data_IF_166961546920
#
_entry.id   IF_166961546920
#
_cell.length_a   1.000
_cell.length_b   1.000
_cell.length_c   1.000
_cell.angle_alpha   90.00
_cell.angle_beta   90.00
_cell.angle_gamma   90.00
#
_symmetry.space_group_name_H-M   'P 1'
#
loop_
_entity.id
_entity.type
_entity.pdbx_description
1 polymer ?
#
# COMPACT_ATOMS: atom_id res chain seq x y z
N UNK A 1 -4.75 3.65 56.99
CA UNK A 1 -5.37 4.45 56.21
C UNK A 1 -4.75 5.27 55.74
N UNK A 2 -4.66 4.76 54.06
CA UNK A 2 -3.92 6.33 53.44
C UNK A 2 -4.43 5.36 51.78
N UNK A 3 -5.28 6.06 51.45
CA UNK A 3 -5.57 5.31 49.57
C UNK A 3 -4.47 6.39 48.86
N UNK A 4 -3.68 5.29 48.08
CA UNK A 4 -3.38 5.79 46.74
C UNK A 4 -3.87 5.61 45.45
N UNK A 5 -4.52 6.54 44.84
CA UNK A 5 -5.43 6.81 43.92
C UNK A 5 -4.26 6.49 42.88
N UNK A 6 -4.23 5.18 41.72
CA UNK A 6 -3.43 5.23 40.97
C UNK A 6 -4.16 5.71 39.28
N UNK A 7 -3.77 7.16 38.83
CA UNK A 7 -4.25 7.57 37.07
C UNK A 7 -4.55 6.24 36.27
N UNK A 8 -5.20 6.29 35.23
CA UNK A 8 -5.46 4.94 34.43
C UNK A 8 -3.96 5.62 33.33
N UNK A 9 -2.90 5.48 32.78
CA UNK A 9 -1.59 5.25 31.98
C UNK A 9 -2.15 5.84 30.79
N UNK A 10 -1.65 6.93 30.02
CA UNK A 10 -1.38 7.70 28.79
C UNK A 10 -1.19 6.77 27.61
N UNK A 11 -1.10 5.44 27.87
CA UNK A 11 -0.34 4.19 27.16
C UNK A 11 -1.60 3.97 25.69
N UNK A 12 -2.72 4.48 26.39
CA UNK A 12 -3.75 3.51 25.27
C UNK A 12 -4.12 4.49 24.13
N UNK A 13 -3.33 5.66 24.06
CA UNK A 13 -3.54 7.05 23.08
C UNK A 13 -2.40 6.38 22.31
N UNK A 14 -1.56 5.72 21.69
CA UNK A 14 -0.18 5.60 21.12
C UNK A 14 -0.40 4.66 20.04
N UNK A 15 -1.69 3.46 20.65
CA UNK A 15 -1.76 2.31 19.37
C UNK A 15 -2.34 2.54 18.11
N UNK A 16 -2.83 3.45 18.57
CA UNK A 16 -4.19 3.82 17.26
C UNK A 16 -3.62 4.66 15.85
N UNK A 17 -2.72 5.19 16.07
CA UNK A 17 -1.81 5.36 15.01
C UNK A 17 -1.16 4.68 14.21
N UNK A 18 -0.97 3.14 14.28
CA UNK A 18 -0.51 2.16 13.24
C UNK A 18 -1.24 1.80 12.22
N UNK A 19 -2.16 1.76 12.18
CA UNK A 19 -3.36 1.39 11.23
C UNK A 19 -3.56 2.46 9.97
N UNK A 20 -2.77 3.44 9.83
CA UNK A 20 -3.23 4.71 8.36
C UNK A 20 -2.24 4.13 7.89
N UNK A 21 -1.13 3.57 7.02
CA UNK A 21 -0.51 3.23 6.43
C UNK A 21 -0.84 2.99 4.98
N UNK A 22 -1.96 2.19 5.41
CA UNK A 22 -2.37 1.06 3.98
C UNK A 22 -3.29 1.40 2.90
N UNK A 23 -3.70 2.46 3.06
CA UNK A 23 -4.89 3.18 1.83
C UNK A 23 -4.85 4.61 0.95
N UNK A 24 -3.31 4.92 1.83
CA UNK A 24 -2.52 6.11 0.95
C UNK A 24 -1.61 6.02 -0.18
N UNK A 25 -1.04 4.81 -0.69
CA UNK A 25 -0.34 4.26 -1.13
C UNK A 25 -0.96 4.15 -2.49
N UNK A 26 -2.07 3.30 -2.56
CA UNK A 26 -2.86 2.50 -3.84
C UNK A 26 -3.03 3.97 -4.82
N UNK A 27 -2.85 5.15 -4.69
CA UNK A 27 -3.12 6.05 -5.77
C UNK A 27 -1.81 6.71 -6.57
N UNK A 28 -0.79 6.67 -6.05
CA UNK A 28 0.39 7.78 -6.79
C UNK A 28 1.06 6.67 -7.61
N UNK A 29 1.05 5.57 -7.72
CA UNK A 29 1.44 4.71 -8.09
C UNK A 29 0.62 4.02 -9.82
N UNK A 30 -0.62 4.06 -9.70
CA UNK A 30 -1.53 4.52 -11.03
C UNK A 30 -0.59 4.45 -12.60
N UNK A 31 0.50 5.49 -12.39
CA UNK A 31 1.30 5.90 -13.25
C UNK A 31 2.14 5.00 -13.72
N UNK A 32 2.30 3.92 -13.44
CA UNK A 32 3.30 2.84 -14.12
C UNK A 32 2.33 2.36 -15.37
N UNK A 33 3.52 2.49 -16.55
CA UNK A 33 2.66 1.79 -17.81
C UNK A 33 2.08 0.46 -17.64
N UNK A 34 0.87 0.20 -18.12
CA UNK A 34 0.28 -1.20 -18.05
C UNK A 34 1.12 -2.23 -18.30
N UNK A 35 1.32 -2.74 -17.53
CA UNK A 35 1.47 -4.31 -18.46
C UNK A 35 1.05 -4.50 -18.63
N UNK A 36 0.73 -5.32 -19.65
CA UNK A 36 -0.41 -6.18 -20.05
C UNK A 36 -0.78 -7.86 -19.68
N UNK A 37 -1.71 -8.22 -18.49
CA UNK A 37 -1.90 -9.18 -18.33
C UNK A 37 -2.17 -9.24 -19.08
N UNK A 38 -2.43 -10.87 -19.69
CA UNK A 38 -3.66 -11.84 -20.97
C UNK A 38 -5.11 -11.99 -19.92
N UNK A 39 -5.94 -11.20 -20.66
CA UNK A 39 -7.55 -11.71 -20.26
C UNK A 39 -7.61 -12.96 -21.04
N UNK A 40 -8.67 -13.78 -20.40
CA UNK A 40 -8.75 -15.20 -20.93
C UNK A 40 -9.73 -15.44 -21.90
N UNK A 41 -8.94 -16.00 -23.06
CA UNK A 41 -9.49 -15.86 -24.54
C UNK A 41 -10.51 -16.56 -24.33
N UNK A 42 -11.75 -15.78 -25.22
CA UNK A 42 -13.49 -15.82 -25.75
C UNK A 42 -12.99 -15.96 -27.40
N UNK A 43 -13.25 -17.13 -27.72
CA UNK A 43 -13.24 -17.16 -29.48
C UNK A 43 -14.74 -16.83 -29.90
N UNK A 44 -14.53 -15.90 -30.67
CA UNK A 44 -15.58 -15.48 -31.57
C UNK A 44 -14.91 -14.96 -33.01
N UNK A 45 -15.71 -15.38 -33.84
CA UNK A 45 -14.91 -15.34 -35.27
C UNK A 45 -15.14 -13.56 -35.78
N UNK A 46 -14.25 -13.78 -36.75
CA UNK A 46 -13.61 -12.78 -38.07
C UNK A 46 -15.25 -12.75 -38.81
N UNK A 47 -15.51 -11.26 -39.51
CA UNK A 47 -16.08 -10.92 -40.60
C UNK A 47 -15.78 -9.94 -41.34
N UNK A 48 -15.46 -9.89 -42.13
CA UNK A 48 -14.49 -8.51 -43.17
C UNK A 48 -15.46 -7.50 -43.32
N UNK A 49 -14.49 -6.14 -43.77
CA UNK A 49 -14.54 -5.11 -44.29
C UNK A 49 -15.08 -4.82 -45.85
N UNK A 50 -15.72 -3.91 -46.37
CA UNK A 50 -15.55 -2.36 -46.22
C UNK A 50 -16.28 -1.33 -46.87
N UNK A 51 -16.02 -0.40 -47.01
CA UNK A 51 -16.75 0.41 -47.57
C UNK A 51 -16.71 2.33 -47.23
N UNK A 52 -16.06 3.09 -47.88
CA UNK A 52 -16.22 4.59 -48.02
C UNK A 52 -17.08 4.86 -48.26
N UNK A 53 -17.32 6.25 -47.60
CA UNK A 53 -18.09 7.05 -48.78
C UNK A 53 -17.79 8.43 -47.56
N UNK A 54 -17.03 9.78 -48.35
CA UNK A 54 -17.32 10.78 -47.95
C UNK A 54 -18.34 11.74 -48.80
N UNK A 55 -19.24 12.31 -48.12
CA UNK A 55 -20.17 13.68 -48.78
C UNK A 55 -19.54 15.02 -47.84
N UNK A 56 -19.28 15.52 -48.21
CA UNK A 56 -19.32 17.25 -47.87
C UNK A 56 -20.81 17.70 -48.45
N UNK A 57 -21.38 18.39 -47.46
CA UNK A 57 -22.18 19.36 -48.46
C UNK A 57 -22.51 21.09 -46.87
N UNK A 58 -22.25 22.10 -47.77
CA UNK A 58 -22.46 23.29 -47.24
C UNK A 58 -23.84 24.12 -47.03
N UNK A 59 -24.18 25.30 -46.21
CA UNK A 59 -25.10 26.02 -46.14
C UNK A 59 -26.44 25.90 -45.31
N UNK A 60 -26.50 26.96 -44.53
CA UNK A 60 -27.37 28.07 -44.80
C UNK A 60 -27.44 28.94 -43.43
N UNK A 61 -26.99 29.92 -43.62
CA UNK A 61 -26.89 31.05 -42.62
C UNK A 61 -28.70 31.32 -42.14
N UNK A 62 -29.55 31.97 -41.31
CA UNK A 62 -30.24 32.08 -40.92
C UNK A 62 -30.19 32.75 -39.54
N UNK A 63 -30.28 34.18 -39.27
CA UNK A 63 -30.20 34.80 -38.19
C UNK A 63 -31.75 35.07 -37.81
N UNK A 64 -32.00 34.22 -36.38
CA UNK A 64 -32.92 34.67 -35.54
C UNK A 64 -32.42 35.22 -33.98
N UNK A 65 -32.45 36.62 -34.17
CA UNK A 65 -32.17 36.94 -32.52
C UNK A 65 -33.14 36.18 -31.41
N UNK A 66 -33.14 35.50 -30.70
CA UNK A 66 -33.80 35.40 -29.36
C UNK A 66 -32.93 35.48 -28.04
N UNK A 67 -33.69 36.16 -27.85
CA UNK A 67 -32.99 37.07 -26.26
C UNK A 67 -31.86 36.20 -25.87
N UNK A 68 -30.95 36.44 -25.32
CA UNK A 68 -29.91 36.39 -24.08
C UNK A 68 -30.37 36.44 -23.04
N UNK A 69 -31.49 35.36 -22.15
CA UNK A 69 -31.23 35.23 -21.03
C UNK A 69 -30.04 34.87 -20.39
N UNK A 70 -29.49 36.08 -19.84
CA UNK A 70 -28.34 35.90 -19.15
C UNK A 70 -28.94 35.15 -17.75
N UNK A 71 -28.93 33.83 -17.74
CA UNK A 71 -28.69 33.27 -16.54
C UNK A 71 -27.09 33.42 -16.22
N UNK A 72 -27.06 34.38 -14.69
CA UNK A 72 -25.90 34.11 -14.01
C UNK A 72 -25.22 32.78 -14.37
N UNK A 73 -24.54 32.17 -14.57
CA UNK A 73 -24.26 30.60 -13.76
C UNK A 73 -23.89 30.81 -12.13
N UNK A 74 -25.32 31.11 -11.77
CA UNK A 74 -24.91 30.10 -9.95
C UNK A 74 -24.05 29.18 -9.81
N UNK A 75 -22.93 29.65 -8.86
CA UNK A 75 -21.66 29.20 -8.53
C UNK A 75 -22.06 27.85 -8.81
N UNK A 76 -21.63 26.68 -8.77
CA UNK A 76 -21.29 25.53 -8.99
C UNK A 76 -22.69 24.91 -6.87
N UNK A 77 -23.36 24.73 -6.55
CA UNK A 77 -24.28 24.37 -5.44
C UNK A 77 -23.45 23.51 -5.66
N UNK A 78 -22.71 23.02 -4.45
CA UNK A 78 -21.82 21.88 -4.01
C UNK A 78 -23.14 20.87 -3.50
N UNK A 79 -23.07 19.85 -4.22
CA UNK A 79 -23.86 18.75 -3.89
C UNK A 79 -24.58 18.17 -2.56
N UNK A 80 -25.68 18.30 -2.03
CA UNK A 80 -25.52 17.98 -0.77
C UNK A 80 -25.11 16.40 -0.59
N UNK A 81 -24.74 15.96 0.74
CA UNK A 81 -24.33 14.33 1.16
C UNK A 81 -25.35 13.44 0.83
N UNK A 82 -27.00 14.33 1.26
CA UNK A 82 -28.14 13.25 1.00
C UNK A 82 -28.40 13.29 -0.66
N UNK A 83 -28.10 14.02 -1.54
CA UNK A 83 -28.69 13.85 -3.12
C UNK A 83 -27.27 13.25 -3.73
N UNK A 84 -26.34 13.36 -2.73
CA UNK A 84 -25.15 12.39 -3.14
C UNK A 84 -25.40 10.64 -2.70
N UNK A 85 -25.71 10.39 -2.02
CA UNK A 85 -26.45 8.97 -1.75
C UNK A 85 -27.46 8.76 -2.29
N UNK A 86 -28.45 9.49 -2.87
CA UNK A 86 -29.18 8.96 -3.33
C UNK A 86 -28.73 8.73 -5.16
N UNK A 87 -28.28 9.32 -5.53
CA UNK A 87 -27.39 9.08 -6.81
C UNK A 87 -26.82 7.79 -6.71
N UNK A 88 -26.17 7.47 -5.68
CA UNK A 88 -25.34 6.55 -5.51
C UNK A 88 -26.30 5.12 -4.94
N UNK A 89 -27.58 5.03 -4.35
CA UNK A 89 -28.35 4.21 -4.36
C UNK A 89 -29.08 3.93 -5.83
N UNK A 90 -28.69 5.06 -6.89
CA UNK A 90 -29.93 4.95 -7.87
C UNK A 90 -28.87 3.80 -8.67
N UNK A 91 -27.53 4.05 -8.59
CA UNK A 91 -25.87 3.45 -9.25
C UNK A 91 -26.09 2.20 -9.06
N UNK A 92 -26.03 1.83 -7.35
CA UNK A 92 -25.84 0.67 -7.04
C UNK A 92 -26.82 -0.43 -7.12
N UNK A 93 -28.82 0.67 -7.37
CA UNK A 93 -29.66 -0.43 -8.28
C UNK A 93 -29.60 -0.82 -9.46
N UNK A 94 -28.83 -0.30 -10.50
CA UNK A 94 -28.54 -0.30 -11.86
C UNK A 94 -27.78 -1.46 -11.87
N UNK A 95 -26.54 -1.77 -10.75
CA UNK A 95 -25.44 -2.58 -10.39
C UNK A 95 -26.74 -4.02 -9.65
N UNK A 96 -27.85 -3.98 -10.12
CA UNK A 96 -28.24 -4.84 -9.57
C UNK A 96 -28.32 -5.48 -7.94
N UNK A 97 -27.83 -4.55 -7.03
CA UNK A 97 -27.37 -4.53 -5.52
C UNK A 97 -29.47 -4.94 -4.93
N UNK A 98 -29.98 -5.97 -4.08
CA UNK A 98 -31.31 -5.79 -4.00
C UNK A 98 -31.13 -4.98 -3.05
N UNK A 99 -32.62 -4.21 -2.51
CA UNK A 99 -33.12 -3.20 -1.85
C UNK A 99 -33.09 -3.51 -0.63
N UNK A 100 -33.00 -4.69 -0.27
CA UNK A 100 -32.79 -4.74 1.63
C UNK A 100 -31.29 -4.99 1.73
N UNK A 101 -30.33 -4.88 0.46
CA UNK A 101 -29.38 -3.98 1.01
C UNK A 101 -28.94 -2.84 1.08
N UNK A 102 -29.64 -2.59 -0.22
CA UNK A 102 -29.72 -0.54 -0.12
C UNK A 102 -29.98 0.16 1.18
N UNK A 103 -30.79 -0.64 1.89
CA UNK A 103 -31.32 0.17 3.35
C UNK A 103 -29.76 0.41 4.26
N UNK A 104 -28.64 -0.24 4.14
CA UNK A 104 -27.59 -0.02 4.82
C UNK A 104 -27.45 1.27 4.37
N UNK A 105 -27.45 2.02 3.05
CA UNK A 105 -27.43 3.53 2.69
C UNK A 105 -28.27 4.52 3.79
N UNK A 106 -29.53 3.59 4.70
CA UNK A 106 -30.41 4.92 5.28
C UNK A 106 -29.16 5.27 6.52
N UNK A 107 -28.09 4.85 6.73
CA UNK A 107 -27.13 4.95 8.24
C UNK A 107 -26.13 5.88 7.91
N UNK A 108 -26.38 6.23 6.44
CA UNK A 108 -25.39 7.36 5.95
C UNK A 108 -25.68 8.59 6.57
N UNK A 109 -25.67 9.39 7.41
CA UNK A 109 -26.35 10.75 7.55
C UNK A 109 -25.07 11.95 7.15
N UNK A 110 -24.42 11.71 7.54
CA UNK A 110 -22.95 13.39 7.15
C UNK A 110 -21.87 12.25 6.68
N UNK A 111 -20.75 12.87 6.40
CA UNK A 111 -19.52 12.71 6.02
C UNK A 111 -18.61 12.27 7.56
N UNK A 112 -17.49 11.23 7.90
CA UNK A 112 -17.45 12.08 9.08
C UNK A 112 -15.83 12.75 9.35
N UNK A 113 -16.00 13.50 10.07
CA UNK A 113 -14.72 14.62 10.12
C UNK A 113 -13.67 13.50 10.34
N UNK A 114 -13.68 13.02 11.62
CA UNK A 114 -12.33 12.01 11.90
C UNK A 114 -12.01 11.33 10.64
N UNK A 115 -12.77 11.11 9.37
CA UNK A 115 -12.07 10.14 8.59
C UNK A 115 -11.20 11.43 7.85
N UNK A 116 -11.56 12.34 7.67
CA UNK A 116 -11.36 13.54 6.80
C UNK A 116 -9.95 14.51 6.97
N UNK A 117 -10.24 14.48 8.74
CA UNK A 117 -8.93 14.50 9.13
C UNK A 117 -7.85 13.54 9.35
N UNK A 118 -8.17 12.17 9.32
CA UNK A 118 -6.93 11.12 9.27
C UNK A 118 -6.75 10.80 7.42
N UNK A 119 -7.63 11.54 6.79
CA UNK A 119 -6.91 11.72 5.23
C UNK A 119 -6.32 12.60 4.68
N UNK A 120 -6.36 13.73 5.87
CA UNK A 120 -5.63 15.28 5.55
C UNK A 120 -4.46 15.27 6.16
N UNK A 121 -4.91 14.72 7.59
CA UNK A 121 -3.40 14.21 8.35
C UNK A 121 -2.74 13.51 8.51
N UNK A 122 -1.19 13.79 7.30
CA UNK A 122 -0.38 13.20 6.77
C UNK A 122 0.55 13.31 8.21
N UNK A 123 0.90 12.30 8.84
CA UNK A 123 2.06 12.41 9.88
C UNK A 123 3.21 13.21 9.30
N UNK A 124 3.11 13.96 9.75
CA UNK A 124 4.06 15.81 9.71
C UNK A 124 5.51 14.79 9.92
N UNK A 125 6.32 13.83 10.04
CA UNK A 125 7.36 13.22 10.08
C UNK A 125 7.04 11.85 9.08
N UNK A 126 7.72 11.78 8.39
CA UNK A 126 8.26 10.62 7.79
C UNK A 126 9.19 9.76 8.56
N UNK A 127 8.73 8.78 8.74
CA UNK A 127 9.20 8.02 9.59
C UNK A 127 9.99 7.35 9.47
N UNK A 128 11.57 6.88 10.18
CA UNK A 128 12.81 6.44 9.91
C UNK A 128 13.03 4.70 9.57
N UNK A 129 13.55 4.25 8.84
CA UNK A 129 13.69 2.77 8.71
C UNK A 129 13.59 2.13 10.31
N UNK A 130 14.80 2.23 11.13
CA UNK A 130 15.01 1.90 12.05
C UNK A 130 13.46 2.06 13.01
N UNK A 131 12.65 3.42 12.94
CA UNK A 131 11.53 3.98 13.68
C UNK A 131 10.45 2.58 13.42
N UNK A 132 10.30 2.40 12.33
CA UNK A 132 8.77 1.73 11.53
C UNK A 132 9.69 -0.13 11.64
N UNK A 133 10.68 -0.48 11.75
CA UNK A 133 10.90 -1.53 12.16
C UNK A 133 11.10 -2.24 13.83
N UNK A 134 11.20 -1.19 14.54
CA UNK A 134 11.44 -0.83 15.98
C UNK A 134 9.72 -1.70 16.49
N UNK A 135 9.03 -0.46 16.07
CA UNK A 135 7.51 -0.30 16.49
C UNK A 135 6.76 -1.82 15.62
N UNK A 136 7.21 -2.55 15.11
CA UNK A 136 6.45 -3.39 14.26
C UNK A 136 7.18 -5.23 14.33
N UNK A 137 8.04 -5.11 14.72
CA UNK A 137 9.51 -6.43 15.10
C UNK A 137 9.74 -6.73 16.41
N UNK A 138 8.41 -6.50 17.07
CA UNK A 138 9.05 -6.50 19.04
C UNK A 138 8.70 -8.36 19.13
N UNK A 139 10.31 -8.65 20.31
CA UNK A 139 10.17 -9.65 20.66
C UNK A 139 8.79 -10.32 21.37
N UNK A 140 8.13 -9.46 21.66
CA UNK A 140 6.50 -9.77 21.88
C UNK A 140 5.82 -10.70 20.91
N UNK A 141 6.00 -10.05 19.85
CA UNK A 141 4.84 -10.18 18.51
C UNK A 141 6.14 -11.44 17.86
N UNK A 142 7.09 -11.78 17.79
CA UNK A 142 7.97 -12.92 17.47
C UNK A 142 7.63 -14.05 18.40
N UNK A 143 7.63 -14.11 19.30
CA UNK A 143 7.37 -14.86 20.60
C UNK A 143 5.57 -15.45 20.14
N UNK A 144 4.66 -14.02 20.15
CA UNK A 144 3.61 -14.72 20.02
C UNK A 144 3.15 -15.41 18.37
N UNK A 145 3.89 -14.29 17.20
CA UNK A 145 3.75 -15.39 15.92
C UNK A 145 4.36 -16.64 15.76
N UNK A 146 5.49 -16.60 16.48
CA UNK A 146 5.85 -18.55 16.42
C UNK A 146 4.94 -19.28 17.54
N UNK A 147 4.17 -19.14 19.01
CA UNK A 147 3.13 -19.79 19.24
C UNK A 147 1.85 -19.56 18.31
N UNK A 148 1.57 -19.05 17.52
CA UNK A 148 -0.07 -18.81 16.81
C UNK A 148 0.72 -19.71 15.30
N UNK A 149 1.70 -19.73 14.84
CA UNK A 149 2.83 -20.81 13.91
C UNK A 149 2.22 -22.27 14.42
N UNK A 150 2.33 -22.60 15.59
CA UNK A 150 2.28 -24.00 16.01
C UNK A 150 1.14 -24.17 16.10
N UNK A 151 0.07 -23.20 16.79
CA UNK A 151 -1.34 -23.51 17.15
C UNK A 151 -2.34 -23.86 15.87
N UNK A 152 -1.73 -23.02 14.64
CA UNK A 152 -2.81 -23.32 13.78
C UNK A 152 -1.56 -24.37 12.48
N UNK A 153 -0.63 -25.00 12.92
CA UNK A 153 0.25 -25.62 12.14
C UNK A 153 -0.62 -26.62 10.77
N UNK A 154 -1.34 -27.05 11.10
CA UNK A 154 -2.29 -28.23 10.37
C UNK A 154 -2.75 -27.32 9.29
N UNK A 155 -3.95 -26.08 9.69
CA UNK A 155 -4.23 -25.39 8.94
C UNK A 155 -3.47 -24.17 7.93
N UNK A 156 -2.03 -24.06 8.62
CA UNK A 156 -1.45 -23.66 7.54
C UNK A 156 -0.55 -24.28 6.70
N UNK A 157 0.04 -25.49 7.10
CA UNK A 157 0.22 -27.04 6.08
C UNK A 157 -0.74 -27.23 4.82
N UNK A 158 -2.23 -27.27 5.10
CA UNK A 158 -3.27 -27.31 4.37
C UNK A 158 -3.10 -26.14 3.46
N UNK A 159 -3.03 -24.78 3.81
CA UNK A 159 -2.87 -23.36 3.07
C UNK A 159 -1.70 -23.77 1.86
N UNK A 160 -0.71 -23.97 3.01
CA UNK A 160 0.88 -24.20 1.60
C UNK A 160 0.80 -25.32 0.55
N UNK A 161 0.26 -26.24 0.71
CA UNK A 161 -0.28 -27.35 -0.23
C UNK A 161 -0.66 -26.58 -1.06
N UNK A 162 -1.71 -26.28 -1.10
CA UNK A 162 -2.78 -25.37 -1.88
C UNK A 162 -1.91 -24.31 -2.39
N UNK A 163 -1.42 -23.24 -2.28
CA UNK A 163 -0.99 -22.26 -2.54
C UNK A 163 -0.07 -22.02 -2.69
N UNK A 164 0.88 -23.27 -2.53
CA UNK A 164 2.53 -22.84 -2.15
C UNK A 164 3.02 -21.32 -1.14
N UNK A 165 2.70 -21.10 -0.59
CA UNK A 165 3.12 -19.95 0.23
C UNK A 165 2.98 -20.41 1.86
N UNK A 166 4.62 -20.02 2.29
CA UNK A 166 4.90 -20.70 3.49
C UNK A 166 4.08 -20.02 4.71
N UNK A 167 3.66 -20.81 5.34
CA UNK A 167 2.92 -20.53 6.88
C UNK A 167 3.54 -18.89 7.75
N UNK A 168 4.85 -19.23 7.79
CA UNK A 168 5.02 -17.74 8.50
C UNK A 168 5.38 -16.80 8.12
N UNK A 169 5.16 -16.30 6.49
CA UNK A 169 4.85 -15.12 5.56
C UNK A 169 3.69 -14.90 6.11
N UNK A 170 2.54 -15.98 5.85
CA UNK A 170 1.07 -15.78 6.04
C UNK A 170 0.95 -14.86 7.49
N UNK A 171 1.69 -15.62 9.01
CA UNK A 171 2.04 -15.21 9.99
C UNK A 171 2.24 -14.04 10.14
N UNK A 172 3.24 -13.08 9.25
CA UNK A 172 3.89 -11.77 9.11
C UNK A 172 2.79 -11.18 8.57
N UNK A 173 2.21 -11.28 7.87
CA UNK A 173 1.31 -10.73 7.12
C UNK A 173 0.23 -9.98 7.96
N UNK A 174 -0.30 -11.28 8.94
CA UNK A 174 -1.43 -11.35 9.97
C UNK A 174 -1.28 -10.17 10.61
N UNK A 175 0.37 -10.47 11.14
CA UNK A 175 0.59 -10.18 12.29
C UNK A 175 0.96 -8.13 12.36
N UNK A 176 1.40 -7.81 10.68
CA UNK A 176 2.00 -6.68 10.15
C UNK A 176 0.02 -5.55 10.17
N UNK A 177 -0.73 -6.52 9.66
CA UNK A 177 -2.01 -5.96 9.17
C UNK A 177 -3.27 -5.84 10.47
N UNK A 178 -3.05 -6.54 11.24
CA UNK A 178 -4.08 -6.30 12.50
C UNK A 178 -3.79 -6.89 13.75
N UNK A 179 -2.33 -7.32 14.12
CA UNK A 179 -1.26 -7.93 15.12
C UNK A 179 -2.17 -8.77 15.47
N UNK A 180 -2.36 -10.00 14.45
CA UNK A 180 -3.25 -11.35 14.93
C UNK A 180 -4.35 -10.70 14.49
N UNK A 181 -5.42 -10.37 14.75
CA UNK A 181 -6.84 -10.15 14.69
C UNK A 181 -7.25 -9.40 15.42
N UNK A 182 -6.02 -8.38 16.21
CA UNK A 182 -6.67 -7.88 17.74
C UNK A 182 -7.03 -6.85 17.10
N UNK A 183 -6.28 -6.08 15.98
CA UNK A 183 -6.47 -4.52 15.54
C UNK A 183 -7.15 -4.67 14.10
N UNK A 184 -7.91 -4.91 13.52
CA UNK A 184 -9.07 -4.68 12.54
C UNK A 184 -9.44 -2.96 12.18
N UNK A 185 -9.77 -2.30 13.16
CA UNK A 185 -10.16 -0.81 12.70
C UNK A 185 -11.47 -1.54 13.77
N UNK A 186 -12.40 -0.11 13.50
CA UNK A 186 -13.55 0.20 14.44
C UNK A 186 -14.40 1.13 13.78
N UNK A 187 -14.07 1.68 12.58
CA UNK A 187 -15.19 2.36 11.49
C UNK A 187 -16.19 1.46 10.67
N UNK A 188 -17.24 1.55 10.68
CA UNK A 188 -18.10 1.25 9.63
C UNK A 188 -17.21 1.41 8.22
N UNK A 189 -17.25 0.75 7.55
CA UNK A 189 -16.42 0.44 6.05
C UNK A 189 -17.34 1.80 5.21
N UNK A 190 -18.93 0.98 5.47
CA UNK A 190 -19.54 1.74 4.35
C UNK A 190 -19.42 3.43 4.90
N UNK A 191 -19.73 3.67 5.18
CA UNK A 191 -19.55 4.96 6.16
C UNK A 191 -18.27 5.81 5.86
N UNK A 192 -17.04 4.74 6.23
CA UNK A 192 -15.66 6.07 5.81
C UNK A 192 -15.57 5.86 4.76
N UNK A 193 -16.19 4.86 3.75
CA UNK A 193 -15.89 5.37 2.19
C UNK A 193 -16.67 6.01 1.19
N UNK A 194 -17.79 6.36 1.76
CA UNK A 194 -18.91 7.09 1.39
C UNK A 194 -17.85 8.29 1.88
N UNK A 195 -17.59 9.10 3.00
CA UNK A 195 -17.28 9.86 3.36
C UNK A 195 -16.01 10.64 2.33
N UNK A 196 -14.96 9.47 2.23
CA UNK A 196 -13.75 9.49 1.26
C UNK A 196 -13.95 9.93 -0.32
N UNK A 197 -15.35 8.91 -0.74
CA UNK A 197 -15.74 8.89 -1.99
C UNK A 197 -17.11 10.61 -2.54
N UNK A 198 -17.41 10.96 -0.82
CA UNK A 198 -17.49 12.25 -1.42
C UNK A 198 -16.84 13.33 -1.19
N UNK A 199 -15.73 13.13 -0.94
CA UNK A 199 -14.31 14.21 -1.14
C UNK A 199 -13.76 14.03 -2.72
N UNK A 200 -13.77 15.14 -3.13
CA UNK A 200 -13.26 15.18 -4.99
C UNK A 200 -11.94 14.32 -4.70
N UNK A 201 -11.00 14.79 -3.71
CA UNK A 201 -9.59 14.45 -4.37
C UNK A 201 -9.74 12.89 -4.93
N UNK A 202 -10.56 11.83 -4.49
CA UNK A 202 -10.34 10.08 -4.44
C UNK A 202 -11.82 9.83 -4.94
N UNK A 203 -12.86 10.28 -5.23
CA UNK A 203 -13.90 10.23 -5.34
C UNK A 203 -13.97 8.67 -5.98
N UNK A 204 -13.68 8.70 -6.99
CA UNK A 204 -14.15 7.44 -7.99
C UNK A 204 -13.79 6.32 -7.50
N UNK A 205 -12.09 6.18 -7.12
CA UNK A 205 -11.51 5.21 -6.12
C UNK A 205 -12.32 4.83 -5.24
N UNK A 206 -12.94 5.74 -4.03
CA UNK A 206 -13.50 5.21 -3.23
C UNK A 206 -15.54 4.80 -3.37
N UNK A 207 -15.33 5.69 -4.14
CA UNK A 207 -17.15 4.91 -4.79
C UNK A 207 -17.14 3.90 -5.66
N UNK A 208 -16.34 3.21 -6.51
CA UNK A 208 -15.88 1.62 -6.43
C UNK A 208 -15.92 1.41 -5.51
N UNK A 209 -15.34 1.44 -4.36
CA UNK A 209 -14.77 0.10 -3.46
C UNK A 209 -15.98 0.28 -2.70
N UNK A 210 -17.25 1.47 -2.55
CA UNK A 210 -17.96 1.03 -1.18
C UNK A 210 -19.25 0.82 -2.60
N UNK A 211 -19.49 0.33 -3.87
CA UNK A 211 -20.35 -0.17 -4.47
C UNK A 211 -19.63 -1.88 -4.32
N UNK A 212 -18.61 -1.70 -4.34
CA UNK A 212 -17.94 -3.18 -3.90
C UNK A 212 -18.42 -3.74 -2.92
N UNK A 213 -18.13 -2.95 -1.67
CA UNK A 213 -18.46 -3.26 -0.33
C UNK A 213 -19.92 -3.88 -0.16
N UNK A 214 -21.11 -2.99 -0.58
CA UNK A 214 -22.33 -3.17 -0.62
C UNK A 214 -22.74 -4.78 -1.68
N UNK A 215 -22.08 -4.76 -2.90
CA UNK A 215 -21.91 -6.25 -3.51
C UNK A 215 -21.70 -6.79 -2.54
N UNK A 216 -20.69 -6.88 -2.09
CA UNK A 216 -20.01 -7.93 -0.60
C UNK A 216 -21.27 -8.22 0.53
N UNK A 217 -22.00 -7.32 0.76
CA UNK A 217 -23.12 -7.69 1.15
C UNK A 217 -24.21 -8.15 0.52
N UNK A 218 -24.50 -7.50 -0.42
CA UNK A 218 -25.45 -8.30 -0.73
C UNK A 218 -25.43 -10.12 -1.62
N UNK A 219 -23.96 -10.18 -1.20
CA UNK A 219 -23.56 -11.47 -1.83
C UNK A 219 -24.06 -12.96 -0.03
N UNK A 220 -23.89 -11.29 1.03
CA UNK A 220 -24.29 -12.61 2.40
C UNK A 220 -22.91 -12.59 3.20
N UNK A 221 -21.66 -12.25 2.53
CA UNK A 221 -20.63 -12.85 3.09
C UNK A 221 -20.57 -11.77 4.76
N UNK A 222 -21.43 -10.52 4.89
CA UNK A 222 -21.16 -9.96 5.86
C UNK A 222 -22.35 -9.08 5.96
N UNK A 223 -22.70 -8.83 7.23
CA UNK A 223 -23.93 -7.72 7.83
C UNK A 223 -22.93 -6.47 7.12
N UNK A 224 -23.98 -5.42 7.27
CA UNK A 224 -23.31 -4.26 6.95
C UNK A 224 -23.21 -3.51 8.41
N UNK A 225 -23.68 -3.98 9.10
CA UNK A 225 -23.22 -3.82 10.71
C UNK A 225 -22.23 -3.96 11.11
N UNK A 226 -21.93 -5.09 10.99
CA UNK A 226 -20.44 -6.09 11.23
C UNK A 226 -19.75 -5.66 9.97
N UNK A 227 -19.75 -4.54 9.51
CA UNK A 227 -18.73 -4.61 8.17
C UNK A 227 -17.82 -3.47 8.75
N UNK A 228 -17.13 -3.90 9.80
CA UNK A 228 -16.11 -2.51 10.26
C UNK A 228 -15.00 -3.08 9.94
N UNK A 229 -14.02 -1.66 9.70
CA UNK A 229 -12.42 -1.72 9.18
C UNK A 229 -11.77 -0.69 9.61
N UNK A 230 -10.70 -0.46 8.30
CA UNK A 230 -9.57 0.98 8.68
C UNK A 230 -10.68 2.35 8.50
N UNK A 231 -10.18 3.31 8.77
CA UNK A 231 -10.95 4.66 8.23
C UNK A 231 -10.45 4.90 6.60
N UNK A 232 -9.87 3.99 6.00
CA UNK A 232 -10.23 4.32 5.29
C UNK A 232 -10.48 3.25 3.93
N UNK A 233 -11.68 2.07 4.75
CA UNK A 233 -12.34 1.04 4.46
C UNK A 233 -11.11 -0.74 4.47
N UNK A 234 -10.67 -0.55 4.38
CA UNK A 234 -9.74 -1.63 4.60
C UNK A 234 -10.54 -2.46 5.81
N UNK A 235 -10.71 -4.20 5.20
CA UNK A 235 -11.64 -4.78 6.22
C UNK A 235 -10.87 -5.84 6.90
N UNK A 236 -11.34 -6.35 7.58
CA UNK A 236 -10.91 -7.46 8.47
C UNK A 236 -9.78 -7.71 8.89
N UNK A 237 -9.23 -8.84 9.01
CA UNK A 237 -7.76 -9.18 9.95
C UNK A 237 -7.07 -9.55 8.84
N UNK A 238 -7.17 -9.29 7.03
CA UNK A 238 -6.14 -8.94 6.48
C UNK A 238 -6.01 -7.32 5.85
N UNK A 239 -6.99 -6.38 6.07
CA UNK A 239 -7.23 -5.58 5.75
C UNK A 239 -7.30 -4.61 4.56
N UNK A 240 -7.86 -5.78 3.71
CA UNK A 240 -8.12 -5.85 2.28
C UNK A 240 -9.41 -4.74 2.59
N UNK A 241 -8.95 -4.03 0.87
CA UNK A 241 -9.70 -3.11 0.35
C UNK A 241 -11.54 -4.10 -0.32
N UNK A 242 -12.02 -3.52 -0.63
CA UNK A 242 -13.37 -4.19 -1.16
C UNK A 242 -13.14 -5.02 -2.05
N UNK A 243 -12.74 -4.33 -3.26
CA UNK A 243 -12.21 -4.97 -4.18
C UNK A 243 -10.70 -6.18 -4.39
N UNK A 244 -10.40 -6.07 -3.44
CA UNK A 244 -9.07 -6.98 -2.97
C UNK A 244 -10.22 -8.13 -1.85
N UNK A 245 -11.43 -8.18 -1.61
CA UNK A 245 -11.55 -9.20 -1.19
C UNK A 245 -12.71 -9.77 -2.20
N UNK A 246 -13.19 -9.22 -3.25
CA UNK A 246 -14.56 -9.52 -4.35
C UNK A 246 -13.03 -10.57 -5.13
N UNK A 247 -11.98 -9.47 -5.13
CA UNK A 247 -10.89 -10.74 -6.09
C UNK A 247 -10.16 -11.76 -5.67
N UNK A 248 -9.99 -11.79 -4.67
CA UNK A 248 -9.26 -13.22 -3.73
C UNK A 248 -9.72 -13.67 -2.78
N UNK A 249 -10.72 -13.10 -2.33
CA UNK A 249 -11.42 -14.01 -0.94
C UNK A 249 -11.61 -15.29 -1.34
N UNK A 250 -11.55 -16.18 -0.36
CA UNK A 250 -11.83 -17.44 -0.62
C UNK A 250 -12.45 -17.72 0.30
N UNK A 251 -13.75 -18.67 0.41
CA UNK A 251 -14.32 -19.33 1.57
C UNK A 251 -13.44 -21.00 1.75
N UNK A 252 -12.65 -20.82 2.68
CA UNK A 252 -11.74 -21.48 3.20
C UNK A 252 -12.04 -22.71 4.04
N UNK A 253 -13.11 -22.36 4.62
CA UNK A 253 -13.95 -23.74 5.85
C UNK A 253 -15.50 -24.44 4.92
N UNK A 254 -15.56 -23.74 3.78
CA UNK A 254 -16.61 -24.19 2.80
C UNK A 254 -17.92 -23.97 3.59
N UNK A 255 -18.18 -23.08 4.27
CA UNK A 255 -19.73 -22.91 5.25
C UNK A 255 -20.55 -21.82 4.00
N UNK A 256 -19.84 -21.80 2.94
CA UNK A 256 -20.82 -20.64 1.80
C UNK A 256 -20.33 -19.22 2.23
N UNK A 257 -19.56 -18.70 2.54
CA UNK A 257 -19.30 -17.38 3.37
C UNK A 257 -18.12 -17.09 3.02
N UNK A 258 -17.69 -15.97 3.04
CA UNK A 258 -16.12 -15.58 3.09
C UNK A 258 -15.66 -14.49 4.55
N UNK A 259 -15.80 -15.44 5.24
CA UNK A 259 -15.63 -14.46 6.60
C UNK A 259 -13.92 -14.12 7.02
N UNK A 260 -13.55 -13.10 6.34
CA UNK A 260 -12.01 -12.40 6.86
C UNK A 260 -11.75 -11.94 7.90
N UNK A 261 -13.12 -11.38 8.66
CA UNK A 261 -13.37 -11.13 10.46
C UNK A 261 -12.65 -12.04 11.27
N UNK A 262 -13.59 -12.96 11.14
CA UNK A 262 -13.59 -14.36 12.28
C UNK A 262 -13.26 -15.37 11.93
N UNK A 263 -13.47 -15.58 10.55
CA UNK A 263 -12.80 -17.28 10.05
C UNK A 263 -11.55 -17.58 9.85
N UNK A 264 -10.41 -18.30 10.55
CA UNK A 264 -9.32 -18.48 10.26
C UNK A 264 -9.02 -19.21 8.79
N UNK A 265 -9.38 -20.21 8.47
CA UNK A 265 -9.82 -20.25 6.92
C UNK A 265 -9.46 -19.76 6.12
N UNK A 266 -10.53 -18.83 5.92
CA UNK A 266 -11.02 -18.04 5.10
C UNK A 266 -9.52 -16.30 4.87
N UNK A 267 -9.46 -16.23 6.20
CA UNK A 267 -8.16 -15.44 6.10
C UNK A 267 -6.94 -16.24 5.81
N UNK A 268 -6.52 -17.32 6.35
CA UNK A 268 -5.28 -17.62 5.53
C UNK A 268 -5.65 -18.33 4.09
N UNK A 269 -6.47 -18.62 3.69
CA UNK A 269 -7.01 -19.18 2.13
C UNK A 269 -6.89 -18.08 0.89
N UNK A 270 -7.59 -16.30 1.84
CA UNK A 270 -7.38 -15.18 0.96
C UNK A 270 -6.30 -14.64 1.06
N UNK A 271 -5.39 -14.71 2.37
CA UNK A 271 -4.14 -14.54 2.23
C UNK A 271 -3.37 -14.70 1.06
N UNK A 272 -2.88 -15.95 0.99
CA UNK A 272 -2.02 -17.18 0.63
C UNK A 272 -2.80 -16.92 -1.06
N UNK A 273 -3.81 -17.20 -1.32
CA UNK A 273 -4.80 -16.59 -3.22
C UNK A 273 -4.02 -15.49 -3.70
N UNK A 274 -4.22 -14.75 -2.55
CA UNK A 274 -3.89 -13.33 -3.22
C UNK A 274 -2.54 -13.02 -3.35
N UNK A 275 -1.59 -13.66 -2.45
CA UNK A 275 -0.11 -13.75 -2.73
C UNK A 275 0.24 -15.21 -3.83
N UNK A 276 -0.19 -15.54 -4.36
CA UNK A 276 -0.19 -16.98 -4.92
C UNK A 276 -0.23 -16.25 -6.45
N UNK A 277 -1.50 -15.41 -6.71
CA UNK A 277 -1.78 -14.56 -7.98
C UNK A 277 -0.58 -13.50 -8.29
N UNK A 278 -0.12 -12.99 -7.12
CA UNK A 278 0.75 -11.81 -6.80
C UNK A 278 2.17 -12.82 -7.67
N UNK A 279 2.49 -13.71 -7.72
CA UNK A 279 3.57 -14.06 -8.32
C UNK A 279 4.35 -14.65 -6.80
N UNK A 280 3.66 -15.04 -6.33
CA UNK A 280 4.50 -15.72 -4.86
C UNK A 280 5.37 -17.11 -5.31
N UNK A 281 6.26 -17.48 -5.04
CA UNK A 281 6.53 -18.31 -5.58
C UNK A 281 7.59 -19.13 -3.90
N UNK A 282 6.91 -20.37 -3.60
CA UNK A 282 7.11 -21.27 -2.34
C UNK A 282 8.63 -21.87 -1.95
N UNK A 283 9.37 -22.10 -2.86
CA UNK A 283 10.42 -22.09 -2.75
C UNK A 283 11.88 -21.30 -2.53
N UNK A 284 11.10 -19.85 -3.04
CA UNK A 284 12.06 -18.68 -2.80
C UNK A 284 11.81 -17.97 -1.58
N UNK A 285 12.54 -17.10 -0.83
CA UNK A 285 12.68 -16.63 0.29
C UNK A 285 12.10 -14.86 -0.41
N UNK A 286 11.98 -14.06 0.62
CA UNK A 286 11.66 -12.82 0.30
C UNK A 286 12.82 -12.02 -0.45
N UNK A 287 13.79 -12.22 0.23
CA UNK A 287 15.61 -11.69 0.24
C UNK A 287 16.00 -12.18 1.86
N UNK A 288 17.08 -10.83 1.50
CA UNK A 288 18.40 -11.20 3.05
C UNK A 288 19.17 -10.00 3.23
N UNK A 289 19.09 -9.51 3.84
CA UNK A 289 20.19 -8.61 4.92
C UNK A 289 21.46 -9.15 3.96
N UNK A 290 22.68 -8.43 3.22
CA UNK A 290 23.98 -8.33 2.55
C UNK A 290 25.01 -7.12 3.05
N UNK A 291 26.17 -7.38 3.13
CA UNK A 291 27.52 -6.93 3.08
C UNK A 291 27.74 -5.78 1.20
N UNK A 292 27.61 -5.12 1.06
CA UNK A 292 28.10 -4.10 -0.09
C UNK A 292 29.79 -3.85 -0.20
N UNK A 293 30.45 -3.70 -0.92
CA UNK A 293 31.73 -3.69 -1.09
C UNK A 293 31.95 -2.13 -0.81
N UNK A 294 33.02 -1.55 -0.39
CA UNK A 294 33.73 -0.22 0.30
C UNK A 294 32.96 0.87 -0.81
N UNK A 295 33.64 0.94 -2.15
CA UNK A 295 33.27 1.23 -3.21
C UNK A 295 32.09 1.00 -3.90
N UNK A 296 31.29 0.17 -3.38
CA UNK A 296 29.71 0.57 -4.37
C UNK A 296 29.38 1.34 -4.84
N UNK A 297 29.04 1.27 -6.00
CA UNK A 297 28.46 2.03 -7.06
C UNK A 297 26.36 1.70 -6.59
N UNK A 298 25.63 2.96 -5.66
CA UNK A 298 24.42 3.32 -5.14
C UNK A 298 23.53 3.33 -6.40
N UNK A 299 24.34 3.33 -7.20
CA UNK A 299 23.08 3.93 -8.72
C UNK A 299 22.84 2.70 -9.04
N UNK A 300 22.99 1.72 -8.71
CA UNK A 300 22.86 0.02 -9.00
C UNK A 300 21.86 -0.15 -8.15
N UNK A 301 21.24 0.70 -6.58
CA UNK A 301 20.61 -0.18 -6.09
C UNK A 301 19.10 0.65 -6.72
N UNK A 302 17.79 -0.23 -6.15
CA UNK A 302 16.64 -0.26 -6.66
C UNK A 302 15.89 -1.31 -7.37
N UNK A 303 14.42 -1.12 -7.17
CA UNK A 303 13.46 -2.72 -7.97
C UNK A 303 14.08 -2.54 -9.37
N UNK A 304 14.36 -1.60 -10.43
CA UNK A 304 14.60 -1.60 -11.78
C UNK A 304 15.95 -2.26 -12.16
N UNK A 305 17.14 -2.37 -10.91
CA UNK A 305 18.40 -2.76 -10.95
C UNK A 305 18.46 -4.14 -10.94
N UNK A 306 17.85 -5.60 -10.91
CA UNK A 306 17.94 -6.75 -10.80
C UNK A 306 18.75 -7.11 -11.90
N UNK A 307 19.74 -7.97 -10.63
CA UNK A 307 21.11 -8.93 -11.54
C UNK A 307 20.85 -10.17 -11.09
N UNK A 308 21.55 -11.03 -11.92
CA UNK A 308 21.82 -12.32 -10.95
C UNK A 308 22.37 -12.64 -9.62
N UNK A 309 22.46 -13.45 -8.66
CA UNK A 309 23.29 -14.06 -7.61
C UNK A 309 24.39 -13.96 -7.83
N UNK A 310 25.10 -14.39 -8.87
CA UNK A 310 26.26 -14.59 -9.30
C UNK A 310 26.85 -12.91 -10.12
N UNK A 311 26.64 -12.00 -10.43
CA UNK A 311 27.07 -10.82 -10.95
C UNK A 311 27.10 -10.02 -9.68
N UNK A 312 25.93 -10.25 -8.60
CA UNK A 312 25.91 -9.66 -7.77
C UNK A 312 27.55 -9.91 -6.75
N UNK A 313 27.65 -11.39 -6.67
CA UNK A 313 28.72 -11.89 -5.97
C UNK A 313 30.22 -11.38 -6.95
N UNK A 314 30.40 -11.38 -7.85
CA UNK A 314 30.99 -10.67 -8.52
C UNK A 314 31.72 -9.32 -8.09
N UNK A 315 30.56 -8.54 -7.83
CA UNK A 315 31.01 -7.44 -7.32
C UNK A 315 30.66 -7.09 -6.03
N UNK A 316 31.05 -8.39 -5.03
CA UNK A 316 31.66 -8.72 -4.17
C UNK A 316 30.73 -8.23 -2.99
N UNK A 317 29.36 -8.32 -3.43
CA UNK A 317 28.11 -8.47 -2.52
C UNK A 317 28.29 -9.58 -1.57
N UNK A 318 28.37 -9.75 -0.19
CA UNK A 318 28.36 -10.97 0.62
C UNK A 318 26.79 -11.09 1.34
N UNK A 319 26.84 -11.76 1.91
CA UNK A 319 26.16 -12.23 3.11
C UNK A 319 26.30 -11.10 4.42
N UNK A 320 25.76 -11.13 5.26
CA UNK A 320 25.77 -10.07 6.30
C UNK A 320 26.89 -10.51 7.08
N UNK A 321 27.21 -12.11 7.40
CA UNK A 321 27.55 -12.36 8.12
C UNK A 321 29.06 -12.94 7.60
N UNK A 322 29.64 -12.46 6.28
CA UNK A 322 30.96 -11.98 5.50
C UNK A 322 30.93 -13.51 4.83
N UNK A 323 29.86 -14.11 4.46
CA UNK A 323 30.19 -15.58 3.53
C UNK A 323 29.58 -15.31 2.05
N UNK A 324 30.20 -15.84 0.95
CA UNK A 324 29.69 -15.75 0.12
C UNK A 324 28.08 -16.06 -0.24
N UNK A 325 27.59 -15.14 -1.31
CA UNK A 325 25.72 -15.34 -1.70
C UNK A 325 25.82 -16.79 -2.28
N UNK A 326 24.70 -17.82 -2.40
CA UNK A 326 24.10 -19.00 -2.28
C UNK A 326 24.18 -19.25 -3.81
N UNK A 327 24.96 -19.67 -4.62
CA UNK A 327 24.68 -20.74 -5.50
C UNK A 327 23.33 -20.96 -6.12
N UNK A 328 22.62 -20.17 -6.68
CA UNK A 328 21.18 -20.35 -7.10
C UNK A 328 21.06 -19.03 -8.24
N UNK A 329 19.95 -19.93 -9.07
CA UNK A 329 20.00 -19.06 -10.30
C UNK A 329 18.44 -18.46 -10.14
N UNK A 330 19.20 -17.03 -9.62
CA UNK A 330 17.81 -16.20 -8.96
C UNK A 330 18.45 -14.90 -9.34
N UNK A 331 17.32 -13.80 -9.65
CA UNK A 331 17.70 -12.53 -9.82
C UNK A 331 17.36 -12.06 -8.18
N UNK A 332 17.78 -10.58 -8.34
CA UNK A 332 17.63 -10.05 -7.34
C UNK A 332 17.80 -8.42 -7.62
N UNK A 333 17.39 -7.54 -6.53
CA UNK A 333 17.73 -6.04 -6.70
C UNK A 333 18.12 -5.73 -5.13
N UNK A 334 19.29 -4.80 -5.27
CA UNK A 334 20.26 -4.05 -3.65
C UNK A 334 18.58 -2.97 -3.41
N UNK A 335 18.28 -2.90 -2.21
CA UNK A 335 17.60 -2.54 -1.21
C UNK A 335 18.30 -1.77 -0.39
N UNK A 336 18.53 -0.11 -0.22
CA UNK A 336 19.15 0.13 0.72
C UNK A 336 18.57 1.43 1.44
N UNK A 337 17.01 1.10 2.41
CA UNK A 337 15.88 1.57 3.16
C UNK A 337 16.34 2.80 3.33
N UNK A 338 17.56 3.05 4.35
CA UNK A 338 17.65 4.01 5.30
C UNK A 338 19.28 4.80 4.60
N UNK A 339 19.32 4.60 2.98
CA UNK A 339 20.50 5.12 2.34
C UNK A 339 21.71 3.95 2.55
N UNK A 340 22.76 4.88 2.05
CA UNK A 340 24.11 4.30 1.83
C UNK A 340 24.65 4.13 3.27
N UNK A 341 24.54 4.29 4.11
CA UNK A 341 25.11 4.25 5.58
C UNK A 341 24.35 3.42 6.51
N UNK A 342 22.84 2.42 6.27
CA UNK A 342 22.09 1.87 6.55
C UNK A 342 22.02 0.56 5.82
N UNK A 343 20.93 -0.55 6.61
CA UNK A 343 21.43 -2.07 5.63
C UNK A 343 20.89 -2.10 4.47
N UNK A 344 21.73 -2.87 3.54
CA UNK A 344 21.44 -3.40 2.56
C UNK A 344 20.64 -4.74 2.36
N UNK A 345 19.73 -5.17 1.37
CA UNK A 345 19.46 -6.23 0.92
C UNK A 345 19.06 -6.52 -0.06
N UNK A 346 19.12 -8.07 -0.58
CA UNK A 346 18.62 -8.72 -1.82
C UNK A 346 17.28 -8.63 -1.58
N UNK A 347 16.74 -8.17 -2.72
CA UNK A 347 14.77 -8.34 -2.49
C UNK A 347 14.92 -9.61 -3.77
N UNK A 348 13.99 -10.32 -3.62
CA UNK A 348 13.45 -11.45 -4.36
C UNK A 348 12.33 -11.22 -4.98
N UNK A 349 11.95 -11.99 -5.94
CA UNK A 349 10.64 -12.44 -6.64
C UNK A 349 9.77 -12.01 -5.32
N UNK A 350 9.73 -12.72 -4.02
CA UNK A 350 8.58 -12.79 -3.45
C UNK A 350 8.71 -11.19 -2.53
N UNK A 351 9.71 -10.37 -2.86
CA UNK A 351 9.20 -9.23 -2.25
C UNK A 351 8.54 -8.03 -2.98
N UNK A 352 8.82 -8.57 -4.14
CA UNK A 352 7.93 -8.20 -5.32
C UNK A 352 6.35 -8.23 -5.21
N UNK A 353 6.00 -10.17 -4.53
CA UNK A 353 4.73 -9.88 -4.77
C UNK A 353 4.31 -9.46 -3.25
N UNK A 354 5.47 -9.08 -2.58
CA UNK A 354 4.61 -8.59 -1.31
C UNK A 354 4.62 -6.97 -1.03
N UNK A 355 5.17 -6.32 -2.34
CA UNK A 355 5.08 -4.85 -2.66
C UNK A 355 3.21 -5.06 -3.64
N UNK A 356 3.22 -5.56 -3.80
CA UNK A 356 1.54 -5.92 -4.37
C UNK A 356 0.60 -5.66 -3.56
N UNK A 357 1.36 -6.63 -2.34
CA UNK A 357 0.02 -6.17 -1.42
C UNK A 357 0.25 -4.89 -0.27
N UNK A 358 1.48 -4.35 -0.15
CA UNK A 358 1.67 -2.84 0.04
C UNK A 358 2.67 -2.10 -0.48
N UNK A 359 2.53 -1.23 -1.24
CA UNK A 359 3.67 -0.48 -2.31
C UNK A 359 4.83 0.49 -1.17
N UNK A 360 4.64 -0.06 0.00
CA UNK A 360 5.50 0.27 0.48
C UNK A 360 7.04 -0.50 1.05
N UNK A 361 8.32 0.25 0.50
CA UNK A 361 9.84 -0.65 0.94
C UNK A 361 9.83 -1.09 2.44
N UNK A 362 9.49 -0.03 3.15
CA UNK A 362 9.56 -0.70 4.63
C UNK A 362 8.40 -1.18 5.46
N UNK A 363 7.01 -1.61 4.70
CA UNK A 363 6.20 -2.27 4.78
C UNK A 363 7.31 -4.38 4.57
N UNK A 364 7.13 -4.25 2.78
CA UNK A 364 7.67 -5.38 2.09
C UNK A 364 9.38 -5.76 3.19
N UNK A 365 9.82 -5.06 3.85
CA UNK A 365 10.86 -5.31 4.69
C UNK A 365 10.47 -5.68 5.95
N UNK A 366 9.78 -5.23 6.56
CA UNK A 366 9.12 -5.73 7.53
C UNK A 366 8.44 -7.35 8.12
N UNK A 367 8.02 -7.69 6.83
CA UNK A 367 7.00 -8.72 6.61
C UNK A 367 8.22 -9.28 6.45
N UNK A 368 8.94 -9.10 5.34
CA UNK A 368 9.99 -10.40 4.95
C UNK A 368 11.01 -10.42 6.86
N UNK A 369 11.24 -9.63 7.21
CA UNK A 369 12.07 -9.61 8.34
C UNK A 369 11.42 -10.82 9.18
N UNK A 370 10.08 -9.90 9.49
CA UNK A 370 9.53 -10.73 10.77
C UNK A 370 9.20 -11.89 10.62
N UNK A 371 9.11 -12.60 9.26
CA UNK A 371 8.74 -14.09 8.99
C UNK A 371 9.64 -14.51 9.14
N UNK A 372 11.28 -14.11 9.01
CA UNK A 372 12.67 -14.72 8.95
C UNK A 372 12.77 -15.11 10.63
N UNK A 373 12.14 -13.66 11.77
CA UNK A 373 12.77 -13.54 12.63
C UNK A 373 11.71 -14.64 13.46
N UNK A 374 10.49 -15.19 13.00
CA UNK A 374 9.53 -15.97 12.71
C UNK A 374 9.92 -17.73 13.01
N UNK A 375 11.11 -17.71 12.35
CA UNK A 375 12.13 -19.02 12.21
C UNK A 375 13.21 -18.87 13.08
N UNK A 376 13.71 -17.67 13.77
CA UNK A 376 14.56 -17.59 14.97
C UNK A 376 15.63 -17.12 14.29
N UNK A 377 15.46 -16.03 13.12
CA UNK A 377 16.71 -15.67 12.27
C UNK A 377 16.65 -14.26 13.06
N UNK A 378 18.23 -13.60 13.74
CA UNK A 378 18.78 -12.66 14.52
C UNK A 378 17.60 -11.41 14.02
N UNK A 379 18.27 -9.91 14.64
CA UNK A 379 17.29 -8.99 14.30
C UNK A 379 18.27 -8.74 12.91
N UNK A 380 18.02 -7.80 12.71
CA UNK A 380 18.86 -6.97 11.55
C UNK A 380 20.39 -5.99 12.01
N UNK A 381 21.06 -6.93 11.44
CA UNK A 381 22.91 -6.47 11.90
C UNK A 381 23.16 -5.18 11.48
N UNK A 382 23.06 -4.34 10.39
CA UNK A 382 23.55 -3.30 10.27
C UNK A 382 22.59 -1.37 10.13
N UNK A 383 21.56 -2.10 10.97
CA UNK A 383 21.05 -0.65 11.47
C UNK A 383 21.86 0.30 11.93
N UNK A 384 21.00 1.55 11.28
CA UNK A 384 21.43 3.01 11.03
C UNK A 384 21.63 3.42 12.50
N UNK A 385 22.54 3.80 12.98
CA UNK A 385 23.30 4.41 14.07
C UNK A 385 22.04 5.90 14.98
N UNK A 386 22.50 7.00 13.82
CA UNK A 386 21.88 8.13 14.01
C UNK A 386 20.70 8.51 12.62
N UNK A 387 19.51 7.80 12.41
CA UNK A 387 19.10 7.84 11.75
C UNK A 387 18.33 9.25 11.92
N UNK A 388 17.94 10.31 11.43
CA UNK A 388 17.27 11.55 12.21
C UNK A 388 16.21 11.10 11.01
N UNK A 389 14.60 11.40 11.30
CA UNK A 389 13.52 11.87 10.49
C UNK A 389 13.58 13.07 9.70
N UNK A 390 12.86 13.49 8.05
CA UNK A 390 12.48 14.69 8.31
C UNK A 390 11.02 14.08 8.23
N UNK A 391 10.96 16.17 8.73
CA UNK A 391 9.41 16.46 8.73
C UNK A 391 9.17 16.75 7.17
N UNK A 392 7.82 16.80 7.16
CA UNK A 392 7.02 17.37 5.67
C UNK A 392 7.64 18.58 5.18
N UNK A 393 7.56 19.74 5.94
CA UNK A 393 8.27 20.85 5.50
C UNK A 393 9.69 20.78 5.36
N UNK A 394 10.82 19.96 6.27
CA UNK A 394 12.20 19.13 5.76
C UNK A 394 12.19 18.91 4.28
N UNK A 395 11.19 18.36 3.84
CA UNK A 395 11.18 17.51 2.59
C UNK A 395 10.61 18.35 1.32
N UNK A 396 9.75 19.46 1.62
CA UNK A 396 8.98 20.23 1.00
C UNK A 396 10.09 21.35 0.17
N UNK A 397 10.99 21.58 1.68
CA UNK A 397 12.31 23.07 1.65
C UNK A 397 13.67 21.92 0.56
N UNK A 398 13.82 20.70 0.69
CA UNK A 398 14.62 19.96 -0.10
C UNK A 398 14.29 19.86 -1.05
N UNK A 399 12.79 19.46 -1.64
CA UNK A 399 12.52 19.86 -3.07
C UNK A 399 12.70 20.76 -3.84
N UNK A 400 12.29 22.15 -3.06
CA UNK A 400 12.46 23.54 -3.53
C UNK A 400 13.97 23.99 -4.25
N UNK A 401 14.81 23.54 -2.96
CA UNK A 401 16.27 23.30 -3.33
C UNK A 401 16.87 22.83 -4.18
N UNK A 402 16.19 21.56 -4.31
CA UNK A 402 16.66 20.90 -5.70
C UNK A 402 16.53 21.65 -6.98
N UNK A 403 14.79 21.94 -7.19
CA UNK A 403 14.55 22.49 -8.10
C UNK A 403 15.46 23.94 -8.28
N UNK A 404 15.54 24.78 -7.83
CA UNK A 404 15.92 25.94 -7.94
C UNK A 404 18.17 25.69 -8.19
N UNK A 405 17.91 24.44 -7.71
CA UNK A 405 19.54 23.94 -8.36
C UNK A 405 19.51 22.97 -9.54
N UNK A 406 18.21 23.30 -10.49
CA UNK A 406 18.32 22.95 -11.51
C UNK A 406 17.93 21.06 -11.65
N UNK A 407 17.63 20.45 -10.50
CA UNK A 407 17.33 19.09 -10.70
C UNK A 407 15.42 19.14 -10.11
N UNK A 408 15.28 18.92 -11.17
CA UNK A 408 13.78 18.46 -11.01
C UNK A 408 13.01 17.00 -10.61
N UNK A 409 12.59 17.69 -8.80
CA UNK A 409 11.98 17.11 -7.86
C UNK A 409 10.80 16.68 -8.03
N UNK A 410 9.93 17.40 -8.93
CA UNK A 410 8.20 17.52 -9.35
C UNK A 410 7.61 19.12 -8.20
N UNK A 411 6.63 19.01 -7.94
CA UNK A 411 6.00 19.99 -6.70
C UNK A 411 6.31 19.74 -5.69
N UNK A 412 6.65 20.44 -4.87
CA UNK A 412 7.29 20.48 -3.57
C UNK A 412 5.66 20.16 -2.77
N UNK A 413 5.52 18.74 -2.52
CA UNK A 413 4.62 18.21 -1.80
C UNK A 413 4.65 17.85 -0.18
N UNK A 414 6.02 17.82 -0.13
CA UNK A 414 6.88 17.16 1.14
C UNK A 414 7.07 15.58 1.23
N UNK A 415 6.69 14.76 -0.16
CA UNK A 415 6.37 13.31 -0.41
C UNK A 415 7.83 12.78 -0.65
N UNK A 416 8.59 11.74 -0.60
CA UNK A 416 9.83 11.55 -1.44
C UNK A 416 9.57 10.44 -2.14
N UNK A 417 8.97 11.07 -3.67
CA UNK A 417 8.40 9.95 -4.51
C UNK A 417 9.75 9.73 -5.71
N UNK A 418 9.47 9.16 -6.33
CA UNK A 418 10.52 8.61 -7.96
C UNK A 418 11.19 9.87 -8.17
N UNK A 419 10.36 11.09 -8.43
CA UNK A 419 11.01 12.12 -9.11
C UNK A 419 11.84 12.88 -8.05
N UNK A 420 11.47 13.05 -6.87
CA UNK A 420 12.75 13.24 -5.90
C UNK A 420 13.50 12.49 -5.74
N UNK A 421 13.39 11.22 -5.76
CA UNK A 421 14.59 10.84 -5.29
C UNK A 421 15.68 10.38 -7.05
N UNK A 422 14.89 11.36 -7.97
CA UNK A 422 16.03 10.85 -9.15
C UNK A 422 16.70 12.59 -9.14
N UNK A 423 16.01 13.10 -8.90
CA UNK A 423 16.97 14.25 -8.22
C UNK A 423 17.27 14.10 -7.58
N UNK A 424 17.39 13.91 -6.37
CA UNK A 424 18.35 13.46 -4.87
C UNK A 424 19.76 13.15 -5.76
N UNK A 425 19.71 11.82 -6.47
CA UNK A 425 20.42 11.08 -7.34
C UNK A 425 21.52 12.31 -8.08
N UNK A 426 20.67 12.36 -8.88
CA UNK A 426 21.24 13.58 -9.99
C UNK A 426 21.88 14.68 -9.42
N UNK A 427 21.93 15.43 -8.26
CA UNK A 427 22.81 16.01 -7.34
C UNK A 427 23.67 15.61 -7.02
N UNK A 428 23.70 14.31 -5.97
CA UNK A 428 24.37 13.55 -5.36
C UNK A 428 25.43 13.38 -6.56
N UNK A 429 25.43 12.85 -7.56
CA UNK A 429 26.17 12.65 -8.81
C UNK A 429 26.78 13.65 -9.27
N UNK A 430 26.47 14.77 -9.58
CA UNK A 430 27.12 16.02 -9.99
C UNK A 430 27.64 16.61 -8.74
N UNK A 431 27.23 16.62 -7.34
CA UNK A 431 28.27 17.09 -6.38
C UNK A 431 29.07 16.08 -5.88
N UNK A 432 29.45 14.75 -6.34
CA UNK A 432 30.59 14.20 -6.15
C UNK A 432 30.47 13.11 -4.67
N UNK A 433 29.18 13.09 -4.56
CA UNK A 433 28.34 11.92 -3.25
C UNK A 433 28.08 10.82 -3.91
N UNK A 434 27.89 10.19 -2.53
CA UNK A 434 27.25 8.35 -2.34
C UNK A 434 25.99 8.57 -3.18
N UNK A 435 26.01 8.04 -4.87
CA UNK A 435 24.41 8.35 -5.11
C UNK A 435 23.17 7.38 -4.95
N UNK A 436 22.60 7.32 -3.89
CA UNK A 436 22.00 6.36 -2.81
C UNK A 436 20.28 7.01 -3.10
N UNK A 437 20.51 8.26 -3.41
CA UNK A 437 18.86 8.71 -3.72
C UNK A 437 18.35 9.11 -2.93
N UNK A 438 18.98 9.37 -1.28
CA UNK A 438 18.01 8.83 0.29
C UNK A 438 18.24 10.64 0.18
N UNK A 439 16.88 10.55 0.64
CA UNK A 439 16.47 12.26 1.70
C UNK A 439 16.85 11.95 3.06
N UNK A 440 18.15 13.29 3.30
CA UNK A 440 18.41 13.15 4.52
C UNK A 440 18.75 14.16 5.03
N UNK A 441 18.60 14.78 6.62
CA UNK A 441 18.67 16.30 7.38
C UNK A 441 20.16 16.43 6.83
N UNK A 442 21.31 15.42 6.23
CA UNK A 442 22.26 15.72 6.46
C UNK A 442 22.83 16.83 4.44
N UNK A 443 21.76 15.69 3.51
CA UNK A 443 21.58 16.34 2.30
C UNK A 443 20.91 18.00 2.08
N UNK A 444 19.61 17.60 3.23
CA UNK A 444 19.25 19.49 3.26
C UNK A 444 20.27 20.59 3.97
N UNK A 445 21.03 20.36 4.94
CA UNK A 445 21.91 20.94 5.76
C UNK A 445 23.02 21.52 4.59
N UNK A 446 23.52 20.33 3.45
CA UNK A 446 23.99 20.77 3.11
C UNK A 446 23.91 21.86 1.48
N UNK A 447 22.18 21.12 0.93
CA UNK A 447 21.87 22.11 -0.26
C UNK A 447 21.43 23.60 0.59
N UNK A 448 21.17 23.84 1.95
CA UNK A 448 21.29 24.76 2.69
C UNK A 448 22.33 25.59 2.70
N UNK A 449 23.79 25.31 2.53
CA UNK A 449 25.09 26.12 2.50
C UNK A 449 25.73 26.13 1.37
N UNK A 450 25.18 25.70 0.21
CA UNK A 450 25.34 25.80 -1.08
C UNK A 450 24.37 27.42 -1.57
N UNK A 451 23.66 27.58 -0.97
CA UNK A 451 22.81 28.44 -1.56
C UNK A 451 22.76 29.99 -0.87
N UNK A 452 23.76 29.92 0.20
CA UNK A 452 24.42 30.81 0.72
C UNK A 452 25.49 31.73 0.22
#
# INVERSE_FOLDING_TARGET
MSFCQTEPSRAAGRCKAILIVVAIYYHDQMNLPTQNYPSPATNEARSQRPGRLLIALLFSLTASLLSLDSRAQDPEREQSFEDWVAELRAEARQLGIREDTLLALDSLEAPLEKVLEYDNSQPEFVQTFTRYIDLRVTNQQVARGQALLDEHAELLAEVQRKYNVQPHYLAAFWAIESNFGRNTGGFSVLQALATLAYDPRRAEFFRNQLLTALQIIDAGHISSQDMTGSWAGAMGQLQFMPNIFQSYGVDGDGDGRIDIWNSLPDIFHSAANFLSESGWRGDERWGREVLLPEDFDFSLSGLRQSRSLQEWAHMGVMRVNGTELPQADMDAAIIIPAGADGPAFLAYANYRATLAYNPSTFYALTVGHLADRFRGSGPIQRMPRNERAMSLADVRELQQRLNAAGFDSGEPDGRVGSRTRAAIRAYQKQASLRTDAYASQGLLERLRSESE
#
